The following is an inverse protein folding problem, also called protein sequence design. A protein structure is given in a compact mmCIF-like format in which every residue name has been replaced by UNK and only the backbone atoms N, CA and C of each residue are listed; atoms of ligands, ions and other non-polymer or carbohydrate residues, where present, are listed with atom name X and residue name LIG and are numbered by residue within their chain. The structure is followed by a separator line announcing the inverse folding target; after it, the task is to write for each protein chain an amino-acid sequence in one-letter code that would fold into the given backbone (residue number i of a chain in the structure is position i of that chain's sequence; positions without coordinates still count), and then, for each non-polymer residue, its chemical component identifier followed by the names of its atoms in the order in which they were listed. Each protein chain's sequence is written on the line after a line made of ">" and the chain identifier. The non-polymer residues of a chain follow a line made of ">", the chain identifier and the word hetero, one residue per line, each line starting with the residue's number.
data_IF_986062841999
#
_entry.id   IF_986062841999
#
_cell.length_a   1.000
_cell.length_b   1.000
_cell.length_c   1.000
_cell.angle_alpha   90.00
_cell.angle_beta   90.00
_cell.angle_gamma   90.00
#
_symmetry.space_group_name_H-M   'P 1'
#
loop_
_entity.id
_entity.type
_entity.pdbx_description
1 polymer ?
#
# COMPACT_ATOMS: atom_id res chain seq x y z
N UNK A 1 -1.73 1.91 38.03
CA UNK A 1 -1.47 2.76 36.41
C UNK A 1 -1.14 1.84 35.14
N UNK A 2 -2.11 0.90 34.90
CA UNK A 2 -1.60 -0.21 33.62
C UNK A 2 -0.58 0.43 32.72
N UNK A 3 0.37 0.75 32.23
CA UNK A 3 1.32 0.27 30.66
C UNK A 3 0.24 0.16 29.87
N UNK A 4 -0.94 0.77 29.04
CA UNK A 4 -1.13 0.77 27.97
C UNK A 4 -0.37 0.06 27.22
N UNK A 5 0.76 -1.28 26.91
CA UNK A 5 0.68 -1.67 25.87
C UNK A 5 0.38 -2.10 24.56
N UNK A 6 -0.38 -1.15 24.01
CA UNK A 6 -0.68 -1.22 22.20
C UNK A 6 0.15 -2.07 22.12
N UNK A 7 -0.45 -3.31 21.82
CA UNK A 7 0.64 -4.55 22.05
C UNK A 7 1.13 -4.01 20.26
N UNK A 8 2.97 -4.09 19.55
CA UNK A 8 3.38 -3.66 18.44
C UNK A 8 2.74 -4.70 17.43
N UNK A 9 2.18 -5.69 18.17
CA UNK A 9 1.81 -6.86 17.50
C UNK A 9 0.41 -6.51 17.19
N UNK A 10 -0.57 -6.22 17.74
CA UNK A 10 -1.66 -5.10 17.48
C UNK A 10 -1.91 -4.05 16.34
N UNK A 11 -0.70 -3.31 16.23
CA UNK A 11 -0.84 -2.59 14.88
C UNK A 11 -0.33 -2.92 13.81
N UNK A 12 1.07 -3.94 14.23
CA UNK A 12 0.98 -4.89 12.84
C UNK A 12 0.18 -5.67 12.32
N UNK A 13 -1.17 -6.35 13.14
CA UNK A 13 -1.59 -7.05 12.60
C UNK A 13 -2.39 -6.19 11.51
N UNK A 14 -3.36 -5.01 12.39
CA UNK A 14 -4.19 -4.06 11.67
C UNK A 14 -3.16 -3.51 10.01
N UNK A 15 -2.01 -3.38 10.51
CA UNK A 15 -1.58 -2.80 8.60
C UNK A 15 -1.64 -4.01 7.82
N UNK A 16 -1.09 -5.55 8.24
CA UNK A 16 -1.35 -6.20 7.43
C UNK A 16 -2.65 -6.60 6.69
N UNK A 17 -3.48 -6.69 7.69
CA UNK A 17 -5.45 -6.75 7.60
C UNK A 17 -5.62 -5.80 6.19
N UNK A 18 -5.27 -4.27 6.66
CA UNK A 18 -5.48 -3.01 5.77
C UNK A 18 -4.77 -3.53 4.58
N UNK A 19 -3.93 -4.24 4.50
CA UNK A 19 -3.06 -4.48 3.28
C UNK A 19 -3.43 -5.41 2.14
N UNK A 20 -4.12 -6.79 2.99
CA UNK A 20 -4.62 -7.45 2.61
C UNK A 20 -6.03 -7.28 1.54
N UNK A 21 -6.64 -6.24 2.29
CA UNK A 21 -7.98 -5.67 1.80
C UNK A 21 -8.14 -4.69 0.57
N UNK A 22 -6.71 -4.24 0.38
CA UNK A 22 -6.24 -2.95 -0.26
C UNK A 22 -5.88 -3.90 -1.68
N UNK A 23 -5.46 -4.83 -1.12
CA UNK A 23 -4.76 -5.90 -2.62
C UNK A 23 -5.95 -6.42 -3.14
N UNK A 24 -7.08 -7.07 -2.02
CA UNK A 24 -8.52 -7.88 -2.86
C UNK A 24 -9.28 -6.86 -3.32
N UNK A 25 -9.12 -5.45 -3.11
CA UNK A 25 -10.02 -4.62 -3.53
C UNK A 25 -9.40 -4.30 -4.51
N UNK A 26 -8.55 -4.07 -4.78
CA UNK A 26 -7.66 -3.94 -6.03
C UNK A 26 -7.65 -4.71 -7.18
N UNK A 27 -7.54 -6.15 -7.19
CA UNK A 27 -7.50 -7.30 -7.90
C UNK A 27 -9.04 -7.45 -8.15
N UNK A 28 -10.02 -7.28 -7.40
CA UNK A 28 -11.32 -7.44 -7.79
C UNK A 28 -11.70 -5.90 -8.65
N UNK A 29 -11.84 -4.78 -8.68
CA UNK A 29 -11.71 -3.80 -9.25
C UNK A 29 -11.20 -4.35 -10.67
N UNK A 30 -9.97 -4.35 -10.90
CA UNK A 30 -9.41 -5.22 -12.16
C UNK A 30 -9.74 -5.99 -12.90
N UNK A 31 -9.93 -7.19 -11.93
CA UNK A 31 -10.71 -8.01 -12.37
C UNK A 31 -12.34 -8.03 -12.84
N UNK A 32 -13.18 -7.06 -12.45
CA UNK A 32 -14.04 -6.97 -13.33
C UNK A 32 -14.27 -5.75 -14.29
N UNK A 33 -12.95 -5.51 -14.39
CA UNK A 33 -12.87 -4.50 -15.92
C UNK A 33 -12.54 -5.44 -16.72
N UNK A 34 -11.18 -6.19 -16.70
CA UNK A 34 -10.54 -7.07 -17.63
C UNK A 34 -11.29 -8.39 -17.61
N UNK A 35 -11.73 -8.72 -17.09
CA UNK A 35 -12.84 -10.15 -17.13
C UNK A 35 -11.76 -11.35 -17.12
N UNK A 36 -10.53 -10.87 -16.79
CA UNK A 36 -9.65 -11.96 -17.03
C UNK A 36 -8.61 -11.65 -15.74
N UNK A 37 -8.26 -13.37 -15.08
CA UNK A 37 -7.68 -12.81 -14.03
C UNK A 37 -6.94 -12.83 -14.59
N UNK A 38 -5.22 -13.85 -15.00
CA UNK A 38 -4.30 -13.15 -15.21
C UNK A 38 -3.84 -11.70 -15.42
N UNK A 39 -4.57 -11.30 -16.56
CA UNK A 39 -4.49 -10.02 -16.76
C UNK A 39 -4.03 -8.89 -15.47
N UNK A 40 -5.51 -9.56 -14.47
CA UNK A 40 -5.86 -8.26 -13.28
C UNK A 40 -4.51 -8.81 -12.07
N UNK A 41 -3.97 -9.58 -11.85
CA UNK A 41 -2.97 -10.49 -11.18
C UNK A 41 -1.79 -9.38 -11.48
N UNK A 42 -1.26 -9.37 -12.98
CA UNK A 42 -0.29 -8.43 -13.45
C UNK A 42 -0.63 -6.57 -13.14
N UNK A 43 -1.92 -6.43 -13.52
CA UNK A 43 -2.09 -4.66 -13.26
C UNK A 43 -2.27 -4.72 -11.66
N UNK A 44 -2.29 -5.25 -10.94
CA UNK A 44 -2.28 -5.17 -9.23
C UNK A 44 -0.69 -5.61 -9.00
N UNK A 45 0.04 -6.33 -9.04
CA UNK A 45 1.53 -5.83 -8.80
C UNK A 45 2.11 -5.02 -9.41
N UNK A 46 1.63 -4.69 -10.65
CA UNK A 46 2.77 -3.42 -11.42
C UNK A 46 1.77 -1.97 -10.68
N UNK A 47 0.78 -1.87 -10.22
CA UNK A 47 0.13 -1.02 -9.66
C UNK A 47 0.66 -0.32 -8.39
N UNK A 48 1.19 -1.89 -7.34
CA UNK A 48 1.52 -1.64 -5.67
C UNK A 48 3.14 -0.87 -6.66
N UNK A 49 4.21 -1.58 -7.38
CA UNK A 49 5.39 -1.40 -7.71
C UNK A 49 5.47 -0.08 -8.04
N UNK A 50 4.63 0.68 -8.79
CA UNK A 50 4.58 1.97 -8.93
C UNK A 50 3.94 3.11 -8.54
N UNK A 51 3.33 2.75 -7.26
CA UNK A 51 2.95 3.11 -6.20
C UNK A 51 4.20 3.82 -5.06
N UNK A 52 4.82 2.42 -5.13
CA UNK A 52 6.09 2.24 -4.54
C UNK A 52 6.84 3.33 -4.81
N UNK A 53 6.95 3.49 -5.93
CA UNK A 53 8.47 3.78 -6.94
C UNK A 53 7.87 5.44 -6.64
N UNK A 54 6.38 5.92 -6.71
CA UNK A 54 6.10 7.34 -6.99
C UNK A 54 6.20 7.74 -6.00
N UNK A 55 6.05 6.75 -4.37
CA UNK A 55 6.26 7.45 -2.92
C UNK A 55 7.73 7.85 -3.26
N UNK A 56 8.81 6.72 -3.58
CA UNK A 56 9.72 7.16 -3.23
C UNK A 56 10.30 8.29 -3.93
N UNK A 57 9.73 8.71 -5.45
CA UNK A 57 10.43 9.85 -6.24
C UNK A 57 9.20 10.90 -5.60
N UNK A 58 8.41 11.11 -4.93
CA UNK A 58 7.73 11.90 -4.13
C UNK A 58 8.36 12.50 -3.19
N UNK A 59 8.88 11.62 -2.31
CA UNK A 59 9.95 12.10 -0.79
C UNK A 59 10.90 12.72 -1.39
N UNK A 60 11.60 12.08 -2.48
CA UNK A 60 13.28 12.70 -2.91
C UNK A 60 12.49 13.83 -3.51
N UNK A 61 11.99 14.36 -4.22
CA UNK A 61 11.10 15.80 -4.99
C UNK A 61 11.05 16.39 -3.64
N UNK A 62 10.01 16.23 -2.63
CA UNK A 62 9.94 17.12 -1.23
C UNK A 62 11.16 17.32 -0.40
N UNK A 63 11.97 16.38 -0.41
CA UNK A 63 13.47 16.15 0.49
C UNK A 63 14.19 18.01 -0.13
N UNK A 64 13.85 17.64 -1.79
CA UNK A 64 14.80 18.60 -2.87
C UNK A 64 13.82 20.23 -2.87
N UNK A 65 12.70 20.39 -2.73
CA UNK A 65 11.80 21.29 -2.77
C UNK A 65 11.80 22.18 -1.33
N UNK A 66 11.47 20.97 -0.18
CA UNK A 66 11.42 21.24 0.95
C UNK A 66 12.56 21.51 1.64
N UNK A 67 13.67 21.73 1.93
CA UNK A 67 14.69 21.49 2.67
C UNK A 67 13.93 21.64 4.43
N UNK A 68 13.23 21.43 4.76
CA UNK A 68 13.18 22.04 6.02
C UNK A 68 14.24 22.03 7.16
N UNK A 69 14.93 23.05 7.62
CA UNK A 69 16.19 23.08 8.17
C UNK A 69 16.00 22.79 9.84
#
# INVERSE_FOLDING_TARGET
>A
MGKSTESRKRSILKAVTYRIICIVSMLVITFLITRNMNQSMFITVVFQTIQTFLYYVHERIWARFFPIS
#
